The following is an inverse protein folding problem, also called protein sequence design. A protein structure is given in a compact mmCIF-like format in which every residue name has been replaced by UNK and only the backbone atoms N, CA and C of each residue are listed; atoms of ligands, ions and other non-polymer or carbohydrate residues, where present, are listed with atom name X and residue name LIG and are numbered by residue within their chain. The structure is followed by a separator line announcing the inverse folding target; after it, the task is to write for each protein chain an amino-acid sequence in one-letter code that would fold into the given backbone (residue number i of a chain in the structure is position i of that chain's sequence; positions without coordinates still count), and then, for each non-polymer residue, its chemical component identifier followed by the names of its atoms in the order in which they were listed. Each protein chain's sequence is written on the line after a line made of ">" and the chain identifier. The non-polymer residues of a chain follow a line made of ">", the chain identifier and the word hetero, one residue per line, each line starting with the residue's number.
data_IF_033627230651
#
_entry.id   IF_033627230651
#
_cell.length_a   1.000
_cell.length_b   1.000
_cell.length_c   1.000
_cell.angle_alpha   90.00
_cell.angle_beta   90.00
_cell.angle_gamma   90.00
#
_symmetry.space_group_name_H-M   'P 1'
#
loop_
_entity.id
_entity.type
_entity.pdbx_description
1 polymer ?
#
# COMPACT_ATOMS: atom_id res chain seq x y z
N UNK A 1 23.18 -9.17 25.33
CA UNK A 1 23.16 -9.10 23.97
C UNK A 1 22.25 -9.62 22.84
N UNK A 2 21.22 -10.62 23.59
CA UNK A 2 20.40 -11.04 22.95
C UNK A 2 19.01 -9.84 22.83
N UNK A 3 18.87 -9.41 24.13
CA UNK A 3 17.72 -8.57 23.83
C UNK A 3 17.38 -7.12 22.42
N UNK A 4 18.62 -6.66 22.44
CA UNK A 4 18.96 -5.88 21.14
C UNK A 4 18.18 -6.72 19.80
N UNK A 5 18.83 -7.89 19.48
CA UNK A 5 18.69 -8.86 18.09
C UNK A 5 17.06 -8.95 18.22
N UNK A 6 16.32 -9.39 19.51
CA UNK A 6 15.16 -10.12 19.69
C UNK A 6 14.35 -8.34 19.52
N UNK A 7 14.51 -7.49 19.66
CA UNK A 7 13.48 -5.92 19.57
C UNK A 7 13.77 -5.46 18.30
N UNK A 8 15.00 -5.85 17.64
CA UNK A 8 15.00 -5.52 16.45
C UNK A 8 14.74 -6.43 15.58
N UNK A 9 14.08 -7.55 15.98
CA UNK A 9 13.27 -8.82 15.20
C UNK A 9 11.82 -8.86 15.47
N UNK A 10 11.75 -8.32 16.76
CA UNK A 10 9.87 -8.30 16.84
C UNK A 10 9.65 -7.17 16.41
N UNK A 11 10.67 -5.66 16.28
CA UNK A 11 9.93 -4.91 15.18
C UNK A 11 10.10 -5.25 13.86
N UNK A 12 10.67 -5.91 13.60
CA UNK A 12 10.59 -6.33 12.01
C UNK A 12 9.61 -7.07 11.69
N UNK A 13 8.78 -7.79 12.68
CA UNK A 13 7.74 -8.79 12.42
C UNK A 13 6.17 -7.87 13.20
N UNK A 14 6.54 -6.08 13.56
CA UNK A 14 5.25 -5.61 14.04
C UNK A 14 5.62 -4.64 12.39
N UNK A 15 4.28 -4.85 11.77
CA UNK A 15 3.89 -3.42 10.28
C UNK A 15 3.67 -2.34 11.12
N UNK A 16 4.49 -1.35 10.54
CA UNK A 16 4.41 0.14 11.26
C UNK A 16 2.67 0.72 11.25
N UNK A 17 2.84 1.44 12.43
CA UNK A 17 1.21 1.88 11.68
C UNK A 17 1.36 3.02 11.36
N UNK A 18 0.74 2.82 9.82
CA UNK A 18 0.51 4.34 9.30
C UNK A 18 -0.59 5.51 9.46
N UNK A 19 -0.53 6.58 9.25
CA UNK A 19 -1.76 7.30 9.31
C UNK A 19 -1.71 7.95 7.86
N UNK A 20 -2.49 8.80 7.53
CA UNK A 20 -2.90 10.46 6.83
C UNK A 20 -3.19 10.99 7.28
N UNK A 21 -3.40 12.57 7.40
CA UNK A 21 -3.76 13.57 8.28
C UNK A 21 -4.66 13.20 9.69
N UNK A 22 -3.87 11.91 10.32
CA UNK A 22 -4.84 11.68 11.56
C UNK A 22 -5.41 10.66 10.87
N UNK A 23 -5.94 9.67 9.73
CA UNK A 23 -6.79 8.92 9.69
C UNK A 23 -5.75 7.55 9.65
N UNK A 24 -5.93 6.14 10.24
CA UNK A 24 -5.06 5.00 9.99
C UNK A 24 -5.33 4.65 8.95
N UNK A 25 -4.18 3.85 8.21
CA UNK A 25 -4.32 3.06 7.13
C UNK A 25 -4.29 1.52 7.26
N UNK A 26 -4.68 0.74 6.57
CA UNK A 26 -4.75 -0.59 6.27
C UNK A 26 -3.46 -0.85 6.17
N UNK A 27 -3.28 -1.94 6.46
CA UNK A 27 -1.91 -2.83 6.07
C UNK A 27 -2.03 -3.24 4.71
N UNK A 28 -1.06 -2.55 4.11
CA UNK A 28 -0.65 -3.37 2.42
C UNK A 28 -0.91 -4.72 2.56
N UNK A 29 -1.39 -5.09 1.42
CA UNK A 29 -1.67 -6.57 1.19
C UNK A 29 -1.90 -6.52 -0.37
N UNK A 30 -1.33 -8.11 -0.85
CA UNK A 30 -1.90 -8.50 -2.00
C UNK A 30 -2.98 -8.26 -2.49
N UNK A 31 -4.46 -8.46 -1.51
CA UNK A 31 -5.56 -8.20 -1.50
C UNK A 31 -5.95 -6.92 -2.19
N UNK A 32 -5.44 -5.52 -0.77
CA UNK A 32 -5.41 -4.27 -1.29
C UNK A 32 -4.93 -3.79 -2.79
N UNK A 33 -3.59 -4.39 -3.31
CA UNK A 33 -3.56 -4.52 -4.58
C UNK A 33 -4.00 -4.87 -5.98
N UNK A 34 -4.88 -5.83 -5.32
CA UNK A 34 -5.91 -6.31 -6.62
C UNK A 34 -6.83 -5.47 -6.62
N UNK A 35 -7.40 -5.39 -5.67
CA UNK A 35 -8.63 -3.85 -5.24
C UNK A 35 -8.58 -2.33 -6.17
N UNK A 36 -6.92 -2.31 -5.76
CA UNK A 36 -6.60 -1.05 -6.84
C UNK A 36 -6.52 -1.12 -8.09
N UNK A 37 -5.61 -2.16 -8.61
CA UNK A 37 -6.10 -3.02 -9.92
C UNK A 37 -7.61 -2.66 -10.85
N UNK A 38 -8.58 -2.99 -10.19
CA UNK A 38 -9.66 -3.62 -10.15
C UNK A 38 -10.40 -1.80 -10.34
N UNK A 39 -10.01 -0.97 -8.87
CA UNK A 39 -10.63 0.31 -9.17
C UNK A 39 -10.37 1.38 -10.15
N UNK A 40 -9.17 0.70 -10.50
CA UNK A 40 -8.20 2.07 -11.43
C UNK A 40 -9.13 1.37 -12.59
N UNK A 41 -8.34 2.72 -13.97
CA UNK A 41 -8.34 3.00 -15.23
C UNK A 41 -6.64 2.61 -15.92
N UNK A 42 -6.30 2.17 -16.58
CA UNK A 42 -4.90 2.49 -17.59
C UNK A 42 -5.06 4.35 -17.82
N UNK A 43 -5.96 4.76 -18.20
CA UNK A 43 -5.50 6.38 -18.65
C UNK A 43 -5.93 7.18 -16.73
N UNK A 44 -5.50 6.19 -15.77
CA UNK A 44 -5.38 6.93 -14.40
C UNK A 44 -4.17 7.79 -14.29
N UNK A 45 -3.98 9.51 -14.09
CA UNK A 45 -2.46 9.15 -13.99
C UNK A 45 -1.75 9.12 -12.55
N UNK A 46 -0.19 9.19 -12.20
CA UNK A 46 0.13 8.95 -11.32
C UNK A 46 -0.42 9.78 -10.15
N UNK A 47 -0.57 10.42 -9.97
CA UNK A 47 -1.54 11.76 -8.81
C UNK A 47 -2.96 10.66 -8.25
N UNK A 48 -3.67 10.34 -9.02
CA UNK A 48 -4.91 9.69 -8.97
C UNK A 48 -4.18 8.58 -8.06
N UNK A 49 -3.29 7.63 -8.89
CA UNK A 49 -2.97 6.68 -7.99
C UNK A 49 -2.80 6.55 -6.60
N UNK A 50 -2.05 7.88 -6.30
CA UNK A 50 -1.34 7.95 -4.75
C UNK A 50 -2.64 8.33 -4.26
N UNK A 51 -3.83 8.90 -4.64
CA UNK A 51 -4.81 9.62 -3.94
C UNK A 51 -5.94 7.87 -3.35
N UNK A 52 -5.88 7.41 -4.38
CA UNK A 52 -6.30 6.36 -4.98
C UNK A 52 -6.20 5.29 -3.73
N UNK A 53 -4.91 4.79 -3.68
CA UNK A 53 -4.24 3.94 -2.85
C UNK A 53 -4.61 4.40 -1.40
N UNK A 54 -4.16 5.90 -0.96
CA UNK A 54 -4.40 6.50 0.66
C UNK A 54 -5.42 6.27 1.01
N UNK A 55 -6.33 6.81 0.25
CA UNK A 55 -8.13 6.33 0.01
C UNK A 55 -8.69 5.31 0.27
N UNK A 56 -8.47 4.34 -0.47
CA UNK A 56 -8.96 2.92 -0.24
C UNK A 56 -8.08 2.12 0.91
N UNK A 57 -7.04 2.63 1.46
CA UNK A 57 -6.57 1.76 3.33
C UNK A 57 -7.17 2.60 3.86
N UNK A 58 -7.77 3.55 3.91
CA UNK A 58 -8.40 4.28 5.07
C UNK A 58 -9.87 3.45 4.90
N UNK A 59 -10.48 3.55 3.86
CA UNK A 59 -11.63 2.45 3.51
C UNK A 59 -11.82 1.16 4.36
N UNK A 60 -10.24 0.49 4.06
CA UNK A 60 -10.51 -0.85 4.25
C UNK A 60 -10.26 -1.03 5.90
N UNK A 61 -9.59 0.04 6.49
CA UNK A 61 -9.37 -0.15 8.21
C UNK A 61 -10.92 0.30 8.85
N UNK A 62 -11.87 1.26 7.52
CA UNK A 62 -13.06 1.67 8.02
C UNK A 62 -13.89 0.64 8.14
N UNK A 63 -13.85 -0.29 6.59
CA UNK A 63 -14.90 -0.74 6.73
C UNK A 63 -14.84 -1.80 5.15
N UNK A 64 -13.54 -2.79 5.57
CA UNK A 64 -13.44 -3.56 4.86
C UNK A 64 -14.67 -4.30 3.67
N UNK A 65 -15.92 -4.35 3.75
CA UNK A 65 -16.91 -4.77 3.19
C UNK A 65 -16.97 -4.21 2.46
N UNK A 66 -17.47 -2.58 2.47
CA UNK A 66 -18.04 -1.72 1.48
C UNK A 66 -16.97 -1.08 0.89
N UNK A 67 -15.52 -0.99 1.27
CA UNK A 67 -14.38 -0.80 0.60
C UNK A 67 -14.29 -1.59 -0.95
N UNK A 68 -14.55 -2.60 -0.73
CA UNK A 68 -14.62 -3.81 -1.86
C UNK A 68 -15.73 -3.76 -2.44
N UNK A 69 -16.68 -3.57 -2.29
CA UNK A 69 -17.91 -3.09 -3.07
C UNK A 69 -17.81 -1.64 -3.55
N UNK A 70 -17.16 -0.51 -3.11
CA UNK A 70 -16.49 0.52 -3.64
C UNK A 70 -15.48 0.39 -4.94
N UNK A 71 -15.04 -0.30 -4.82
CA UNK A 71 -13.88 -0.79 -6.04
C UNK A 71 -14.39 -1.26 -7.10
N UNK A 72 -15.92 -1.65 -7.16
CA UNK A 72 -16.48 -2.68 -8.04
C UNK A 72 -17.29 -1.77 -8.75
N UNK A 73 -17.91 -0.34 -8.38
CA UNK A 73 -17.87 0.53 -8.87
C UNK A 73 -17.17 1.68 -9.37
N UNK A 74 -16.54 1.60 -10.23
CA UNK A 74 -15.31 2.37 -10.79
C UNK A 74 -15.47 4.04 -10.47
N UNK A 75 -17.05 4.27 -11.29
CA UNK A 75 -17.42 5.44 -11.22
C UNK A 75 -17.25 6.30 -9.85
N UNK A 76 -18.53 5.51 -9.02
CA UNK A 76 -18.71 5.82 -7.88
C UNK A 76 -17.25 6.09 -6.90
N UNK A 77 -15.81 5.28 -7.17
CA UNK A 77 -15.21 5.18 -6.31
C UNK A 77 -14.02 6.44 -7.15
N UNK A 78 -14.17 6.66 -8.30
CA UNK A 78 -13.58 8.23 -8.34
C UNK A 78 -14.52 9.11 -8.00
N UNK A 79 -15.83 9.56 -7.70
CA UNK A 79 -16.45 10.55 -7.79
C UNK A 79 -15.90 10.70 -6.19
N UNK A 80 -16.16 9.65 -5.45
CA UNK A 80 -15.55 9.50 -3.78
C UNK A 80 -14.35 9.70 -3.78
N UNK A 81 -13.04 9.25 -4.55
CA UNK A 81 -12.05 9.76 -4.53
C UNK A 81 -11.66 11.83 -4.39
N UNK A 82 -12.11 12.49 -5.51
CA UNK A 82 -12.49 13.41 -5.97
C UNK A 82 -13.31 14.82 -4.96
N UNK A 83 -14.36 13.95 -4.40
CA UNK A 83 -14.88 14.39 -3.26
C UNK A 83 -13.58 14.65 -2.01
N UNK A 84 -13.24 13.25 -1.49
CA UNK A 84 -12.06 13.58 -0.75
C UNK A 84 -10.94 14.09 -0.50
N UNK A 85 -10.82 14.27 -1.55
CA UNK A 85 -9.55 15.63 -1.92
C UNK A 85 -10.05 16.84 -2.08
N UNK A 86 -10.94 17.03 -2.49
CA UNK A 86 -11.94 18.62 -2.88
C UNK A 86 -10.90 19.07 -1.52
N UNK A 87 -10.93 19.05 -0.66
CA UNK A 87 -10.35 20.18 0.50
C UNK A 87 -8.33 19.94 0.74
N UNK A 88 -7.89 19.13 -0.10
CA UNK A 88 -6.75 18.60 0.32
C UNK A 88 -5.62 19.79 -0.65
N UNK A 89 -4.38 20.03 0.05
CA UNK A 89 -3.60 20.57 -0.80
C UNK A 89 -2.38 19.97 -1.13
N UNK A 90 -1.40 20.82 -1.97
CA UNK A 90 -0.72 20.44 -2.95
C UNK A 90 0.38 19.60 -1.81
N UNK A 91 0.48 20.47 -0.41
CA UNK A 91 1.35 19.64 0.10
C UNK A 91 1.13 18.52 0.97
N UNK A 92 -0.33 18.24 0.48
CA UNK A 92 -0.35 16.71 1.40
C UNK A 92 -0.47 15.86 0.46
N UNK A 93 -0.31 15.83 -0.89
CA UNK A 93 -0.09 15.39 -1.96
C UNK A 93 1.36 14.78 -2.33
N UNK A 94 2.43 15.50 -1.71
CA UNK A 94 3.91 15.27 -1.43
C UNK A 94 3.63 14.24 -0.36
N UNK A 95 2.92 14.87 1.18
CA UNK A 95 3.14 13.78 1.96
C UNK A 95 2.42 12.31 1.67
N UNK A 96 1.27 12.32 0.74
CA UNK A 96 1.29 10.98 0.49
C UNK A 96 1.78 10.37 -0.74
N UNK A 97 2.02 11.25 -1.53
CA UNK A 97 3.33 10.70 -2.52
C UNK A 97 4.37 9.68 -1.39
N UNK A 98 5.43 10.57 -0.59
CA UNK A 98 6.30 9.71 0.69
C UNK A 98 5.61 8.62 0.96
N UNK A 99 4.65 8.80 1.48
CA UNK A 99 4.03 7.35 2.25
C UNK A 99 3.69 6.38 1.68
N UNK A 100 3.24 6.95 0.05
CA UNK A 100 3.03 5.53 -0.84
C UNK A 100 4.26 4.89 -1.04
N UNK A 101 5.18 5.85 -1.53
CA UNK A 101 6.58 5.27 -1.80
C UNK A 101 7.08 4.11 -0.65
N UNK A 102 7.20 4.65 0.16
CA UNK A 102 7.42 3.82 1.37
C UNK A 102 6.69 2.54 1.68
N UNK A 103 5.68 2.48 1.51
CA UNK A 103 4.83 1.21 1.53
C UNK A 103 5.12 0.71 0.85
N UNK A 104 5.25 0.97 -0.54
CA UNK A 104 5.70 -0.46 -2.08
C UNK A 104 6.90 -0.48 -1.68
N UNK A 105 8.18 0.34 -1.38
CA UNK A 105 9.56 0.13 -1.15
C UNK A 105 9.94 -0.99 -0.10
N UNK A 106 9.16 -1.37 0.80
CA UNK A 106 8.87 -2.63 2.00
C UNK A 106 8.44 -3.23 1.65
N UNK A 107 7.25 -3.33 1.16
CA UNK A 107 6.76 -4.48 0.13
C UNK A 107 7.77 -5.16 -0.69
N UNK A 108 8.66 -4.41 -1.61
CA UNK A 108 9.46 -4.80 -2.77
C UNK A 108 10.64 -5.48 -1.68
N UNK A 109 10.96 -5.21 -0.83
CA UNK A 109 11.98 -5.28 -0.31
C UNK A 109 11.82 -6.51 0.45
N UNK A 110 10.82 -7.18 0.83
CA UNK A 110 10.40 -8.69 1.28
C UNK A 110 10.14 -9.89 0.42
N UNK A 111 10.72 -9.71 -0.72
CA UNK A 111 11.00 -10.35 -1.80
C UNK A 111 12.41 -10.87 -0.84
N UNK A 112 13.17 -12.03 -0.63
CA UNK A 112 14.31 -12.63 -0.42
C UNK A 112 14.65 -13.47 -1.62
N UNK A 113 16.01 -13.19 -2.24
CA UNK A 113 16.81 -14.01 -2.93
C UNK A 113 16.36 -15.64 -2.87
N UNK A 114 16.09 -16.52 -3.31
CA UNK A 114 16.15 -17.99 -2.66
C UNK A 114 17.27 -18.11 -2.64
N UNK A 115 18.20 -18.26 -2.10
CA UNK A 115 20.04 -18.77 -1.51
C UNK A 115 19.47 -20.56 -2.35
N UNK A 116 20.19 -20.41 -3.21
CA UNK A 116 20.47 -21.83 -4.33
C UNK A 116 20.68 -22.68 -3.40
N UNK A 117 20.18 -23.66 -3.46
CA UNK A 117 20.08 -25.06 -2.99
C UNK A 117 21.53 -25.60 -3.09
N UNK A 118 22.33 -25.90 -1.57
CA UNK A 118 23.60 -26.66 -1.54
C UNK A 118 23.74 -27.49 -2.52
N UNK A 119 24.51 -27.10 -4.07
CA UNK A 119 24.69 -28.01 -5.32
C UNK A 119 23.83 -28.20 -6.48
N UNK A 120 22.93 -26.98 -6.78
CA UNK A 120 23.03 -26.20 -7.98
C UNK A 120 23.61 -25.63 -8.64
N UNK A 121 24.84 -26.32 -9.74
CA UNK A 121 25.40 -26.11 -10.65
C UNK A 121 24.67 -25.35 -11.86
N UNK A 122 25.44 -24.53 -11.91
CA UNK A 122 24.95 -23.33 -12.96
C UNK A 122 24.99 -24.19 -14.35
N UNK A 123 24.06 -25.01 -15.09
CA UNK A 123 24.22 -25.27 -16.28
C UNK A 123 23.51 -24.24 -17.04
N UNK A 124 23.83 -23.10 -17.43
CA UNK A 124 22.99 -22.25 -18.84
C UNK A 124 22.86 -23.02 -20.20
N UNK A 125 22.28 -23.05 -20.79
CA UNK A 125 22.04 -23.33 -22.13
C UNK A 125 22.01 -22.42 -23.10
#
# INVERSE_FOLDING_TARGET
>A
MNDILTEALESAFIAPERQFNGEALAQYTEGSRLLMIQARSDEDTTPFFVWAFVFLHIQLLKNRKEAIRLCWNKDLFREKILDWIADKTEADRDVATNLVASILDEANRGQVEPIPSPGATDQGN
#
